data_IF_709905862233
#
_entry.id   IF_709905862233
#
_cell.length_a   1.000
_cell.length_b   1.000
_cell.length_c   1.000
_cell.angle_alpha   90.00
_cell.angle_beta   90.00
_cell.angle_gamma   90.00
#
_symmetry.space_group_name_H-M   'P 1'
#
loop_
_entity.id
_entity.type
_entity.pdbx_description
1 polymer ?
#
# COMPACT_ATOMS: atom_id res chain seq x y z
N UNK A 1 12.13 -14.70 2.96
CA UNK A 1 11.00 -15.47 2.15
C UNK A 1 9.82 -14.84 2.40
N UNK A 2 9.68 -14.85 4.33
CA UNK A 2 8.58 -14.02 4.94
C UNK A 2 7.80 -13.05 4.24
N UNK A 3 8.72 -11.64 4.05
CA UNK A 3 8.52 -10.56 3.40
C UNK A 3 7.88 -10.67 2.11
N UNK A 4 8.72 -11.91 1.42
CA UNK A 4 8.28 -11.70 -0.43
C UNK A 4 6.67 -11.99 0.00
N UNK A 5 6.19 -12.81 0.47
CA UNK A 5 4.79 -13.88 0.22
C UNK A 5 3.96 -12.68 0.68
N UNK A 6 4.52 -11.89 1.87
CA UNK A 6 3.62 -10.97 2.73
C UNK A 6 3.11 -9.78 1.82
N UNK A 7 4.06 -9.27 1.19
CA UNK A 7 4.21 -8.22 0.27
C UNK A 7 3.29 -8.44 -0.87
N UNK A 8 3.29 -9.80 -1.95
CA UNK A 8 2.64 -10.69 -2.74
C UNK A 8 1.04 -10.59 -2.29
N UNK A 9 1.20 -11.24 -1.29
CA UNK A 9 -0.39 -11.74 -0.93
C UNK A 9 -1.27 -10.33 -0.72
N UNK A 10 -0.70 -9.15 -0.21
CA UNK A 10 -1.11 -7.96 0.53
C UNK A 10 -1.43 -7.47 -1.33
N UNK A 11 -0.39 -7.20 -2.31
CA UNK A 11 -0.54 -6.47 -3.45
C UNK A 11 -1.64 -7.11 -4.77
N UNK A 12 -1.24 -8.46 -4.16
CA UNK A 12 -1.89 -8.99 -5.30
C UNK A 12 -3.30 -10.49 -5.10
N UNK A 13 -2.33 -11.34 -4.26
CA UNK A 13 -3.44 -12.54 -4.18
C UNK A 13 -4.86 -12.36 -3.43
N UNK A 14 -4.42 -11.88 -2.30
CA UNK A 14 -5.40 -11.50 -1.38
C UNK A 14 -6.40 -10.01 -1.92
N UNK A 15 -6.23 -9.10 -2.90
CA UNK A 15 -6.80 -8.36 -3.11
C UNK A 15 -7.79 -8.94 -4.54
N UNK A 16 -6.43 -9.75 -5.19
CA UNK A 16 -7.80 -10.15 -6.25
C UNK A 16 -8.45 -11.76 -5.44
N UNK A 17 -7.99 -12.45 -4.88
CA UNK A 17 -9.39 -13.24 -4.45
C UNK A 17 -10.72 -12.60 -3.64
N UNK A 18 -10.11 -11.94 -3.10
CA UNK A 18 -11.60 -11.13 -2.12
C UNK A 18 -12.50 -10.60 -3.05
N UNK A 19 -12.00 -9.96 -4.06
CA UNK A 19 -12.61 -9.26 -5.28
C UNK A 19 -13.75 -10.51 -6.18
N UNK A 20 -12.61 -11.31 -6.50
CA UNK A 20 -13.31 -12.65 -6.94
C UNK A 20 -14.49 -12.93 -6.27
N UNK A 21 -14.17 -13.37 -5.60
CA UNK A 21 -14.93 -14.20 -3.68
C UNK A 21 -16.47 -13.16 -3.92
N UNK A 22 -16.29 -11.45 -3.66
CA UNK A 22 -17.55 -11.03 -3.74
C UNK A 22 -18.10 -10.84 -4.91
N UNK A 23 -17.50 -10.52 -6.03
CA UNK A 23 -18.58 -10.50 -7.65
C UNK A 23 -18.92 -11.79 -7.48
N UNK A 24 -18.83 -13.32 -6.97
CA UNK A 24 -18.91 -14.31 -7.29
C UNK A 24 -20.70 -14.35 -6.47
N UNK A 25 -20.51 -14.02 -5.39
CA UNK A 25 -21.48 -14.52 -4.17
C UNK A 25 -22.33 -13.22 -4.13
N UNK A 26 -21.88 -11.96 -3.87
CA UNK A 26 -22.63 -11.16 -3.96
C UNK A 26 -23.07 -9.90 -5.02
N UNK A 27 -21.90 -9.86 -6.63
CA UNK A 27 -21.73 -9.09 -7.25
C UNK A 27 -21.63 -7.54 -7.31
N UNK A 28 -21.72 -6.85 -8.02
CA UNK A 28 -21.11 -5.61 -8.03
C UNK A 28 -20.35 -4.90 -9.01
N UNK A 29 -20.25 -3.78 -9.11
CA UNK A 29 -19.18 -3.28 -10.10
C UNK A 29 -17.55 -4.21 -9.93
N UNK A 30 -17.52 -4.41 -11.34
CA UNK A 30 -15.45 -5.11 -10.74
C UNK A 30 -14.66 -3.61 -10.18
N UNK A 31 -14.91 -2.74 -11.36
CA UNK A 31 -13.97 -1.46 -10.53
C UNK A 31 -14.05 -1.31 -9.64
N UNK A 32 -15.36 -0.85 -8.77
CA UNK A 32 -15.47 -0.38 -7.20
C UNK A 32 -15.00 -1.74 -6.05
N UNK A 33 -15.53 -3.00 -6.45
CA UNK A 33 -15.23 -3.73 -5.87
C UNK A 33 -13.71 -4.34 -5.60
N UNK A 34 -12.94 -4.45 -6.82
CA UNK A 34 -11.10 -4.40 -6.97
C UNK A 34 -10.76 -3.21 -5.89
N UNK A 35 -11.36 -2.24 -6.84
CA UNK A 35 -10.28 -0.69 -6.00
C UNK A 35 -10.59 -1.28 -4.59
N UNK A 36 -11.73 -1.20 -4.29
CA UNK A 36 -12.37 -1.51 -2.44
C UNK A 36 -10.83 -2.31 -1.97
N UNK A 37 -11.06 -3.59 -2.62
CA UNK A 37 -9.72 -4.66 -2.14
C UNK A 37 -8.76 -4.26 -2.03
N UNK A 38 -8.67 -3.47 -3.49
CA UNK A 38 -6.80 -3.12 -2.77
C UNK A 38 -6.37 -1.96 -2.08
N UNK A 39 -7.51 -1.31 -1.73
CA UNK A 39 -7.11 0.09 -1.12
C UNK A 39 -7.17 -1.11 0.17
N UNK A 40 -8.06 -1.80 0.65
CA UNK A 40 -8.16 -2.84 2.55
C UNK A 40 -6.54 -3.24 2.30
N UNK A 41 -6.33 -4.47 1.68
CA UNK A 41 -5.17 -5.20 1.64
C UNK A 41 -3.90 -4.05 1.53
N UNK A 42 -3.75 -3.40 0.07
CA UNK A 42 -2.73 -2.68 -0.40
C UNK A 42 -2.32 -1.28 -0.33
N UNK A 43 -2.98 -0.44 0.98
CA UNK A 43 -3.22 0.62 1.64
C UNK A 43 -3.18 0.44 2.55
N UNK A 44 -4.41 -0.37 3.20
CA UNK A 44 -4.94 -0.52 4.28
C UNK A 44 -3.51 -1.37 5.26
N UNK A 45 -3.79 -2.68 5.05
CA UNK A 45 -2.98 -4.03 5.91
C UNK A 45 -1.63 -3.72 5.54
N UNK A 46 -1.10 -3.67 4.66
CA UNK A 46 0.64 -3.31 3.78
C UNK A 46 1.35 -2.16 4.73
N UNK A 47 0.06 -0.79 4.59
CA UNK A 47 1.15 0.41 4.73
C UNK A 47 1.18 0.08 6.69
N UNK A 48 -0.04 -0.51 7.48
CA UNK A 48 -0.27 -0.63 8.52
C UNK A 48 1.04 -1.65 9.07
N UNK A 49 1.27 -2.98 8.65
CA UNK A 49 2.13 -3.79 8.67
C UNK A 49 3.66 -2.81 8.95
N UNK A 50 4.26 -2.26 7.39
CA UNK A 50 5.46 -1.70 7.33
C UNK A 50 5.51 -0.61 8.08
N UNK A 51 4.38 0.29 8.61
CA UNK A 51 4.74 1.19 9.76
C UNK A 51 4.85 0.96 11.19
N UNK A 52 4.08 -0.34 11.46
CA UNK A 52 4.51 -1.42 12.73
C UNK A 52 5.79 -1.62 12.56
N UNK A 53 6.07 -1.90 12.28
CA UNK A 53 7.19 -2.86 11.59
C UNK A 53 8.89 -1.86 11.46
N UNK A 54 8.75 -0.45 11.08
CA UNK A 54 9.41 0.77 11.31
C UNK A 54 9.65 1.14 12.58
N UNK A 55 7.98 1.32 13.02
CA UNK A 55 8.33 2.20 14.65
C UNK A 55 8.57 1.53 15.69
N UNK A 56 8.51 0.55 15.70
CA UNK A 56 8.63 -0.71 16.00
C UNK A 56 10.58 -1.16 16.55
N UNK A 57 11.19 -1.00 15.87
CA UNK A 57 12.45 -1.13 15.42
C UNK A 57 13.30 -2.73 15.36
N UNK A 58 12.40 -3.27 15.17
CA UNK A 58 12.18 -4.84 15.33
C UNK A 58 11.94 -5.35 13.51
N UNK A 59 11.76 -4.38 12.56
CA UNK A 59 11.63 -4.74 11.21
C UNK A 59 13.17 -4.82 10.53
N UNK A 60 13.06 -5.73 9.32
CA UNK A 60 14.68 -5.06 8.88
C UNK A 60 15.13 -3.36 8.17
N UNK A 61 13.83 -3.03 9.21
CA UNK A 61 14.48 -1.30 8.96
C UNK A 61 15.51 -1.22 10.19
N UNK A 62 16.51 -2.00 10.61
CA UNK A 62 17.61 -1.58 11.75
C UNK A 62 18.95 -1.47 10.58
N UNK A 63 18.83 -1.84 9.51
CA UNK A 63 19.88 -1.52 8.22
C UNK A 63 18.91 -0.52 7.02
N UNK A 64 18.35 0.38 8.00
CA UNK A 64 16.94 0.74 6.61
C UNK A 64 18.06 1.52 5.21
N UNK A 65 17.53 0.93 4.07
CA UNK A 65 17.32 1.62 2.67
C UNK A 65 19.00 1.62 2.46
N UNK A 66 19.63 0.99 3.29
CA UNK A 66 21.23 0.44 2.75
C UNK A 66 22.38 1.73 3.77
N UNK A 67 21.80 2.42 4.46
CA UNK A 67 23.12 3.08 5.92
C UNK A 67 23.48 1.69 6.34
N UNK A 68 24.56 1.32 6.21
CA UNK A 68 25.38 0.28 7.05
C UNK A 68 25.33 0.66 8.70
N UNK A 69 25.59 2.03 8.93
CA UNK A 69 25.47 2.74 10.42
C UNK A 69 24.36 4.16 10.59
N UNK A 70 23.37 3.62 10.61
CA UNK A 70 22.37 4.96 10.44
C UNK A 70 21.87 5.66 11.83
N UNK A 71 22.70 6.73 11.53
CA UNK A 71 22.35 7.88 12.92
C UNK A 71 20.49 8.16 13.13
N UNK A 72 20.83 9.08 14.49
CA UNK A 72 20.07 9.03 15.14
C UNK A 72 18.89 9.67 14.62
N UNK A 73 19.24 11.04 13.84
CA UNK A 73 18.68 11.51 13.04
C UNK A 73 17.84 10.56 12.06
N UNK A 74 18.39 10.18 11.06
CA UNK A 74 17.78 8.99 10.49
C UNK A 74 16.68 7.97 10.59
N UNK A 75 17.03 7.45 12.16
CA UNK A 75 16.04 6.19 13.01
C UNK A 75 14.97 7.65 13.66
N UNK A 76 14.86 8.61 14.03
CA UNK A 76 13.33 8.96 13.84
C UNK A 76 12.85 9.70 12.93
N UNK A 77 13.35 9.99 11.91
CA UNK A 77 12.80 10.13 10.50
C UNK A 77 11.60 9.00 10.26
N UNK A 78 12.73 7.60 9.92
CA UNK A 78 12.00 6.37 9.93
C UNK A 78 10.75 6.39 10.52
N UNK A 79 10.75 6.59 12.26
CA UNK A 79 9.56 6.12 12.86
C UNK A 79 8.54 7.04 12.43
N UNK A 80 8.70 8.49 12.06
CA UNK A 80 8.08 9.49 11.31
C UNK A 80 7.20 8.90 10.92
N UNK A 81 8.11 8.35 9.58
CA UNK A 81 7.69 7.52 8.18
C UNK A 81 6.43 6.40 8.74
N UNK A 82 7.33 5.84 9.47
CA UNK A 82 6.53 4.87 10.26
C UNK A 82 4.99 5.06 11.19
N UNK A 83 5.08 6.06 11.68
CA UNK A 83 3.69 6.61 12.09
C UNK A 83 2.93 7.08 10.92
N UNK A 84 3.26 7.73 9.63
CA UNK A 84 2.35 8.03 8.71
C UNK A 84 1.58 6.62 8.38
N UNK A 85 2.74 5.70 7.87
CA UNK A 85 2.19 4.58 7.38
C UNK A 85 1.20 3.83 8.15
N UNK A 86 1.39 3.97 9.56
CA UNK A 86 0.30 3.61 10.29
C UNK A 86 -0.89 4.31 10.56
N UNK A 87 -0.63 5.34 10.38
CA UNK A 87 -1.88 6.66 10.05
C UNK A 87 -3.17 6.31 8.68
N UNK A 88 -2.46 6.21 7.35
CA UNK A 88 -2.52 5.59 6.48
C UNK A 88 -3.07 4.39 6.63
N UNK A 89 -2.58 3.12 6.88
CA UNK A 89 -2.57 2.07 7.22
C UNK A 89 -3.96 1.95 7.79
N UNK A 90 -4.61 2.55 8.72
CA UNK A 90 -5.32 2.44 9.81
C UNK A 90 -7.05 3.10 8.94
N UNK A 91 -6.57 3.82 8.43
CA UNK A 91 -7.36 4.83 7.16
C UNK A 91 -8.12 3.58 6.33
N UNK A 92 -6.93 3.33 5.25
CA UNK A 92 -7.42 1.89 4.50
C UNK A 92 -8.17 0.85 4.54
N UNK A 93 -7.98 0.89 6.19
CA UNK A 93 -8.66 -0.52 6.57
C UNK A 93 -10.17 -0.35 6.65
N UNK A 94 -10.93 1.07 6.92
CA UNK A 94 -12.74 1.65 6.44
C UNK A 94 -12.86 1.31 5.16
N UNK A 95 -11.59 0.88 4.19
CA UNK A 95 -12.35 0.82 2.49
C UNK A 95 -13.52 -0.37 2.76
N UNK A 96 -13.63 -1.36 3.91
CA UNK A 96 -14.90 -2.00 3.47
C UNK A 96 -16.05 -1.52 3.82
N UNK A 97 -16.11 -0.29 4.82
CA UNK A 97 -17.23 0.67 5.24
C UNK A 97 -17.52 0.96 3.65
N UNK A 98 -19.46 0.85 3.64
CA UNK A 98 -19.47 1.07 2.48
C UNK A 98 -19.51 2.35 1.90
N UNK A 99 -18.65 2.92 0.73
CA UNK A 99 -18.54 4.29 -0.06
C UNK A 99 -17.35 4.80 1.11
N UNK A 100 -16.49 3.96 1.49
CA UNK A 100 -15.39 4.82 2.29
C UNK A 100 -13.80 4.22 1.39
N UNK A 101 -14.13 3.33 0.33
CA UNK A 101 -12.68 2.78 -0.50
C UNK A 101 -12.02 3.75 -0.68
N UNK A 102 -12.33 4.96 -1.51
CA UNK A 102 -11.90 6.15 -2.23
C UNK A 102 -10.97 7.10 -1.54
N UNK A 103 -11.73 7.73 -0.47
CA UNK A 103 -11.60 8.89 0.98
C UNK A 103 -10.80 7.99 2.27
N UNK A 104 -10.70 6.35 2.09
CA UNK A 104 -10.06 5.48 2.82
C UNK A 104 -8.50 5.17 2.16
N UNK A 105 -8.34 5.42 1.00
CA UNK A 105 -7.61 4.62 0.37
C UNK A 105 -6.58 5.82 -0.04
N UNK A 106 -7.08 7.16 -0.43
CA UNK A 106 -6.77 8.16 -1.87
C UNK A 106 -5.31 8.11 -1.08
N UNK A 107 -5.00 9.12 0.16
CA UNK A 107 -3.56 9.80 0.20
C UNK A 107 -2.88 8.39 0.70
N UNK A 108 -3.01 7.06 0.84
CA UNK A 108 -1.62 6.03 1.01
C UNK A 108 -1.48 5.48 -0.55
N UNK A 109 -2.45 5.72 -1.20
CA UNK A 109 -2.52 5.23 -2.37
C UNK A 109 -1.35 6.57 -3.74
N UNK A 110 -1.94 7.56 -3.04
CA UNK A 110 -0.56 8.33 -3.60
C UNK A 110 0.44 8.33 -3.08
N UNK A 111 0.70 8.30 -1.91
CA UNK A 111 1.91 8.04 -1.20
C UNK A 111 2.96 7.12 -1.65
N UNK A 112 2.19 5.76 -2.09
CA UNK A 112 2.87 4.52 -2.45
C UNK A 112 3.29 4.82 -3.88
N UNK A 113 1.85 5.74 -4.79
CA UNK A 113 2.59 5.96 -6.17
C UNK A 113 3.92 7.06 -6.22
N UNK A 114 3.94 7.74 -5.73
CA UNK A 114 5.00 8.90 -5.38
C UNK A 114 6.19 8.44 -5.28
N UNK A 115 6.14 7.54 -4.11
CA UNK A 115 7.37 6.42 -3.70
C UNK A 115 7.69 5.21 -4.38
N UNK A 116 6.83 4.56 -4.82
CA UNK A 116 7.57 3.74 -6.10
C UNK A 116 7.74 4.53 -7.27
N UNK A 117 7.25 5.52 -7.82
CA UNK A 117 7.92 6.20 -9.03
C UNK A 117 9.42 7.18 -8.36
N UNK A 118 9.36 7.37 -7.32
CA UNK A 118 11.00 7.60 -7.00
C UNK A 118 12.10 6.86 -6.58
N UNK A 119 11.68 5.27 -6.69
CA UNK A 119 12.63 4.14 -6.60
C UNK A 119 13.06 3.69 -7.90
N UNK A 120 11.63 4.05 -9.40
CA UNK A 120 12.11 3.67 -10.53
C UNK A 120 13.77 3.72 -11.11
N UNK A 121 14.20 5.17 -10.70
CA UNK A 121 15.47 5.44 -11.28
C UNK A 121 16.67 5.43 -10.72
N UNK A 122 16.89 4.63 -9.15
CA UNK A 122 17.31 3.81 -8.16
C UNK A 122 18.36 2.42 -8.81
N UNK A 123 19.42 2.97 -9.13
CA UNK A 123 20.62 1.68 -9.59
C UNK A 123 21.02 0.89 -8.10
N UNK A 124 21.12 -0.34 -8.44
CA UNK A 124 22.00 -0.92 -7.35
C UNK A 124 20.62 -1.79 -6.19
N UNK A 125 19.55 -1.21 -6.55
CA UNK A 125 18.66 -1.92 -5.89
C UNK A 125 18.49 -3.37 -5.43
N UNK A 126 18.72 -3.94 -4.15
CA UNK A 126 18.49 -5.21 -3.99
C UNK A 126 16.95 -5.87 -4.45
N UNK A 127 16.49 -7.39 -3.94
CA UNK A 127 15.46 -7.95 -4.16
C UNK A 127 14.10 -7.31 -3.57
N UNK A 128 14.23 -7.05 -2.47
CA UNK A 128 13.25 -6.44 -1.58
C UNK A 128 12.67 -5.09 -1.95
N UNK A 129 14.12 -4.26 -2.11
CA UNK A 129 13.68 -2.94 -2.52
C UNK A 129 12.99 -3.18 -4.21
N UNK A 130 13.25 -3.99 -5.38
CA UNK A 130 12.65 -3.93 -6.56
C UNK A 130 11.13 -4.42 -6.17
N UNK A 131 11.02 -5.51 -5.42
CA UNK A 131 9.68 -5.53 -4.95
C UNK A 131 8.97 -4.84 -4.56
N UNK A 132 8.82 -4.35 -3.58
CA UNK A 132 8.78 -2.55 -3.12
C UNK A 132 8.10 -1.75 -3.81
N UNK A 133 9.27 -1.23 -4.94
CA UNK A 133 9.01 -0.05 -6.19
C UNK A 133 7.90 -0.67 -6.70
N UNK A 134 7.91 -1.97 -7.15
CA UNK A 134 7.16 -2.38 -8.18
C UNK A 134 5.65 -2.49 -7.67
N UNK A 135 5.40 -2.78 -6.57
CA UNK A 135 3.63 -3.00 -5.82
C UNK A 135 3.52 -2.14 -5.29
N UNK A 136 4.46 -1.16 -5.23
CA UNK A 136 4.06 0.57 -4.52
C UNK A 136 3.25 1.05 -5.91
N UNK A 137 4.34 0.67 -6.91
CA UNK A 137 3.37 0.99 -8.29
C UNK A 137 1.70 0.64 -8.45
N UNK A 138 2.51 -0.61 -8.38
CA UNK A 138 0.67 -1.42 -8.59
C UNK A 138 -0.56 -1.14 -7.93
N UNK A 139 -0.07 -0.86 -6.61
CA UNK A 139 -1.44 -0.35 -5.46
C UNK A 139 -1.63 1.30 -5.76
N UNK A 140 -0.49 1.99 -6.12
CA UNK A 140 -0.98 3.25 -6.39
C UNK A 140 -1.66 3.82 -7.48
N UNK A 141 -1.01 2.66 -8.83
CA UNK A 141 -2.12 3.14 -10.08
C UNK A 141 -3.69 2.60 -9.93
N UNK A 142 -3.90 1.62 -9.22
CA UNK A 142 -5.48 1.13 -8.62
C UNK A 142 -6.30 1.81 -8.63
N UNK A 143 -5.34 2.59 -7.42
CA UNK A 143 -6.14 3.83 -6.42
C UNK A 143 -6.49 4.84 -7.30
N UNK A 144 -5.06 4.95 -7.89
CA UNK A 144 -5.19 6.55 -8.94
C UNK A 144 -6.73 6.16 -10.15
N UNK A 145 -7.24 4.59 -10.71
CA UNK A 145 -8.08 4.06 -11.63
C UNK A 145 -9.18 4.18 -10.91
N UNK A 146 -9.15 3.96 -9.43
CA UNK A 146 -10.52 4.05 -8.75
C UNK A 146 -11.04 5.40 -8.31
N UNK A 147 -10.25 6.48 -8.11
CA UNK A 147 -10.49 7.24 -8.37
C UNK A 147 -10.82 8.23 -9.88
N UNK A 148 -10.12 8.17 -10.48
CA UNK A 148 -10.79 8.30 -11.99
C UNK A 148 -12.04 7.94 -12.38
N UNK A 149 -12.21 6.81 -11.82
CA UNK A 149 -13.93 6.20 -12.18
C UNK A 149 -14.87 6.82 -11.46
N UNK A 150 -14.63 7.36 -9.90
CA UNK A 150 -15.35 7.30 -9.38
C UNK A 150 -16.04 8.99 -9.77
N UNK A 151 -14.91 9.66 -10.03
CA UNK A 151 -15.16 10.98 -10.65
C UNK A 151 -15.71 11.56 -11.84
N UNK A 152 -15.41 10.09 -13.02
CA UNK A 152 -15.91 10.18 -14.03
C UNK A 152 -17.36 9.48 -13.79
N UNK A 153 -17.72 9.02 -12.94
CA UNK A 153 -19.51 8.75 -12.58
C UNK A 153 -20.13 9.67 -11.97
N UNK A 154 -19.25 10.74 -11.16
CA UNK A 154 -19.83 11.66 -10.44
C UNK A 154 -20.01 12.92 -11.51
N UNK A 155 -19.79 12.83 -12.36
CA UNK A 155 -19.73 14.02 -13.04
C UNK A 155 -20.65 13.83 -14.53
N UNK A 156 -20.83 12.17 -15.07
CA UNK A 156 -21.49 11.92 -16.09
C UNK A 156 -23.41 11.23 -15.86
#
# INVERSE_FOLDING_TARGET
MGYFILVIAQTVALPVISGIVELAVTGGDPVLVFGKWWVFWGVGTRLLVAGIAQVSGKGPTTEILGAAAPTAPEKQLVRELGMANVGMGLAGLLALVPGWALPAGFAGGIFLLIAGAMHVPKKGKNAQETLATWTDLVVGLVVVALAVDVVVRALG
#
